data_IF_239912532496
#
_entry.id   IF_239912532496
#
_cell.length_a   1.000
_cell.length_b   1.000
_cell.length_c   1.000
_cell.angle_alpha   90.00
_cell.angle_beta   90.00
_cell.angle_gamma   90.00
#
_symmetry.space_group_name_H-M   'P 1'
#
loop_
_entity.id
_entity.type
_entity.pdbx_description
1 polymer ?
#
# COMPACT_ATOMS: atom_id res chain seq x y z
N UNK A 1 16.95 -27.81 -65.07
CA UNK A 1 15.57 -27.76 -65.86
C UNK A 1 14.79 -29.04 -64.67
N UNK A 2 14.04 -28.77 -64.56
CA UNK A 2 13.15 -29.35 -62.93
C UNK A 2 13.25 -28.32 -62.08
N UNK A 3 12.27 -27.32 -61.53
CA UNK A 3 10.99 -27.43 -61.37
C UNK A 3 10.93 -28.73 -60.16
N UNK A 4 10.63 -28.38 -59.02
CA UNK A 4 9.32 -27.96 -58.24
C UNK A 4 9.32 -27.57 -56.50
N UNK A 5 8.37 -26.20 -56.51
CA UNK A 5 7.82 -25.90 -55.11
C UNK A 5 8.43 -26.04 -53.59
N UNK A 6 9.05 -24.63 -53.16
CA UNK A 6 8.04 -23.75 -52.00
C UNK A 6 7.49 -25.07 -51.32
N UNK A 7 8.32 -26.10 -50.67
CA UNK A 7 7.45 -26.33 -49.64
C UNK A 7 7.83 -25.69 -47.92
N UNK A 8 6.49 -24.92 -47.77
CA UNK A 8 6.40 -24.54 -46.34
C UNK A 8 7.77 -24.73 -45.07
N UNK A 9 8.45 -23.64 -45.32
CA UNK A 9 9.66 -23.87 -43.70
C UNK A 9 9.12 -23.49 -42.86
N UNK A 10 7.85 -23.69 -42.75
CA UNK A 10 7.33 -23.15 -41.29
C UNK A 10 7.95 -23.21 -39.90
N UNK A 11 8.05 -21.90 -39.34
CA UNK A 11 8.80 -21.19 -38.00
C UNK A 11 8.73 -22.27 -36.91
N UNK A 12 9.79 -22.19 -36.38
CA UNK A 12 10.20 -22.48 -35.25
C UNK A 12 11.58 -21.90 -34.34
N UNK A 13 11.22 -20.53 -34.40
CA UNK A 13 12.14 -20.16 -33.35
C UNK A 13 12.62 -20.96 -31.87
N UNK A 14 14.22 -21.11 -31.90
CA UNK A 14 14.19 -21.48 -30.79
C UNK A 14 15.90 -20.75 -30.33
N UNK A 15 15.85 -19.67 -30.53
CA UNK A 15 16.73 -18.65 -30.29
C UNK A 15 16.79 -18.07 -28.83
N UNK A 16 17.24 -18.93 -27.62
CA UNK A 16 17.51 -18.29 -26.20
C UNK A 16 18.62 -16.92 -26.28
N UNK A 17 18.32 -15.98 -27.22
CA UNK A 17 18.99 -14.47 -27.02
C UNK A 17 18.71 -13.50 -26.00
N UNK A 18 19.17 -14.11 -24.83
CA UNK A 18 18.89 -13.07 -23.96
C UNK A 18 19.51 -11.75 -23.76
N UNK A 19 18.99 -10.89 -24.47
CA UNK A 19 19.47 -9.41 -24.37
C UNK A 19 18.49 -8.87 -23.16
N UNK A 20 19.47 -8.25 -22.43
CA UNK A 20 18.78 -7.29 -21.05
C UNK A 20 18.16 -6.75 -21.42
N UNK A 21 16.92 -6.26 -21.18
CA UNK A 21 16.25 -4.59 -21.43
C UNK A 21 16.37 -4.16 -20.07
N UNK A 22 16.67 -2.11 -20.67
CA UNK A 22 17.42 -1.63 -19.52
C UNK A 22 16.60 -1.60 -18.51
N UNK A 23 17.10 -1.77 -17.29
CA UNK A 23 15.98 -0.86 -15.54
C UNK A 23 16.03 -0.05 -15.84
N UNK A 24 15.10 0.64 -16.49
CA UNK A 24 14.06 1.76 -16.49
C UNK A 24 13.53 1.67 -14.94
N UNK A 25 14.10 2.61 -13.93
CA UNK A 25 13.69 2.96 -12.78
C UNK A 25 11.95 3.29 -13.28
N UNK A 26 10.69 3.08 -13.29
CA UNK A 26 9.38 3.24 -12.98
C UNK A 26 9.72 4.61 -12.36
N UNK A 27 9.23 5.40 -12.72
CA UNK A 27 9.20 6.90 -11.79
C UNK A 27 7.40 6.60 -11.53
N UNK A 28 7.32 6.71 -10.07
CA UNK A 28 5.87 6.06 -9.53
C UNK A 28 4.77 6.31 -10.72
N UNK A 29 3.92 5.13 -11.18
CA UNK A 29 2.77 5.67 -11.78
C UNK A 29 2.31 5.32 -10.83
N UNK A 30 1.08 6.35 -11.13
CA UNK A 30 -0.09 7.07 -9.97
C UNK A 30 -0.64 5.86 -9.78
N UNK A 31 -0.22 5.11 -8.72
CA UNK A 31 -1.54 4.45 -8.22
C UNK A 31 -2.58 4.42 -8.27
N UNK A 32 -3.36 3.91 -8.96
CA UNK A 32 -4.87 3.79 -9.21
C UNK A 32 -5.29 3.98 -7.50
N UNK A 33 -6.33 4.53 -7.45
CA UNK A 33 -7.29 4.65 -6.07
C UNK A 33 -7.79 3.68 -5.63
N UNK A 34 -7.80 2.37 -5.87
CA UNK A 34 -7.68 1.28 -5.50
C UNK A 34 -7.20 0.89 -3.84
N UNK A 35 -7.56 1.82 -2.95
CA UNK A 35 -7.26 1.48 -1.68
C UNK A 35 -8.13 1.63 -0.96
N UNK A 36 -9.54 0.97 -1.67
CA UNK A 36 -11.21 0.93 -1.06
C UNK A 36 -11.60 -0.04 -1.31
N UNK A 37 -11.04 -1.87 -1.45
CA UNK A 37 -11.76 -2.34 -0.46
C UNK A 37 -11.25 -2.80 1.13
N UNK A 38 -11.32 -1.90 1.48
CA UNK A 38 -11.75 -2.54 2.75
C UNK A 38 -13.18 -1.79 3.52
N UNK A 39 -14.10 -2.54 2.91
CA UNK A 39 -15.18 -2.81 3.41
C UNK A 39 -15.15 -1.78 4.77
N UNK A 40 -16.51 -0.74 4.90
CA UNK A 40 -16.12 -0.08 6.27
C UNK A 40 -16.69 -0.65 7.44
N UNK A 41 -17.04 -1.63 7.16
CA UNK A 41 -17.85 -3.01 8.41
C UNK A 41 -16.59 -3.56 9.00
N UNK A 42 -15.32 -3.23 9.01
CA UNK A 42 -13.90 -4.03 9.58
C UNK A 42 -13.51 -2.78 10.64
N UNK A 43 -14.06 -1.37 10.49
CA UNK A 43 -13.26 -0.51 10.70
C UNK A 43 -13.31 0.03 12.48
N UNK A 44 -12.98 -0.62 13.46
CA UNK A 44 -13.15 -0.22 14.69
C UNK A 44 -14.03 1.04 14.95
N UNK A 45 -15.25 0.99 15.40
CA UNK A 45 -15.94 2.05 16.20
C UNK A 45 -15.07 3.34 16.73
N UNK A 46 -14.21 3.02 17.38
CA UNK A 46 -13.22 3.86 17.59
C UNK A 46 -12.50 4.73 16.71
N UNK A 47 -12.21 4.68 15.34
CA UNK A 47 -11.60 5.17 14.40
C UNK A 47 -12.85 5.63 13.40
N UNK A 48 -14.45 5.23 13.86
CA UNK A 48 -15.33 6.16 12.72
C UNK A 48 -15.10 7.48 12.41
N UNK A 49 -14.91 8.05 13.54
CA UNK A 49 -15.20 9.72 13.57
C UNK A 49 -13.70 10.21 13.32
N UNK A 50 -12.29 9.19 12.89
CA UNK A 50 -11.74 10.10 12.14
C UNK A 50 -11.50 10.36 10.80
N UNK A 51 -10.74 11.11 9.90
CA UNK A 51 -10.42 10.77 8.43
C UNK A 51 -9.84 9.84 8.01
N UNK A 52 -9.70 9.21 7.17
CA UNK A 52 -9.46 8.35 6.46
C UNK A 52 -8.08 8.22 6.56
N UNK A 53 -7.05 9.86 6.03
CA UNK A 53 -6.00 9.59 6.42
C UNK A 53 -5.68 9.40 7.75
N UNK A 54 -5.99 9.70 8.83
CA UNK A 54 -5.96 9.92 10.17
C UNK A 54 -6.26 8.79 10.89
N UNK A 55 -7.49 7.72 10.03
CA UNK A 55 -6.90 6.59 10.42
C UNK A 55 -6.50 5.41 10.33
N UNK A 56 -5.94 5.76 8.44
CA UNK A 56 -5.41 4.65 8.53
C UNK A 56 -3.64 4.99 9.01
N UNK A 57 -3.51 6.19 9.38
CA UNK A 57 -2.33 6.31 9.92
C UNK A 57 -2.15 5.62 11.51
N UNK A 58 -3.26 5.74 12.62
CA UNK A 58 -3.36 5.45 13.67
C UNK A 58 -3.63 3.84 13.73
N UNK A 59 -4.04 3.47 12.59
CA UNK A 59 -4.48 1.57 12.14
C UNK A 59 -3.34 1.06 11.79
N UNK A 60 -1.80 2.07 11.51
CA UNK A 60 -0.71 1.83 10.85
C UNK A 60 -0.17 2.28 12.31
N UNK A 61 -0.08 2.77 13.32
CA UNK A 61 0.65 2.52 14.68
C UNK A 61 0.32 1.51 15.43
N UNK A 62 -1.08 1.38 15.53
CA UNK A 62 -1.50 0.73 16.40
C UNK A 62 -1.82 0.50 17.91
N UNK A 63 -0.38 0.89 18.42
CA UNK A 63 0.07 0.90 20.26
C UNK A 63 0.26 2.49 20.08
N UNK A 64 -0.20 2.80 21.69
CA UNK A 64 -0.05 4.27 22.45
C UNK A 64 1.23 4.38 22.38
N UNK A 65 2.01 5.53 21.88
CA UNK A 65 3.59 5.57 22.10
C UNK A 65 4.35 5.71 24.09
N UNK A 66 2.89 5.85 24.73
CA UNK A 66 2.97 6.77 25.88
C UNK A 66 2.66 5.61 27.06
N UNK A 67 1.50 5.12 26.62
CA UNK A 67 1.23 3.47 27.39
C UNK A 67 1.53 1.87 27.05
N UNK A 68 1.82 2.22 25.82
CA UNK A 68 2.28 0.74 24.77
C UNK A 68 0.65 0.07 24.82
N UNK A 69 -0.58 0.66 24.86
CA UNK A 69 -2.10 0.09 25.04
C UNK A 69 -2.07 0.06 23.37
N UNK A 70 -3.32 -0.65 23.28
CA UNK A 70 -4.05 -0.51 21.79
C UNK A 70 -4.62 0.74 21.53
N UNK A 71 -4.75 1.52 20.00
CA UNK A 71 -5.11 2.47 20.20
C UNK A 71 -6.57 1.78 19.37
N UNK A 72 -8.03 2.40 19.92
CA UNK A 72 -8.41 2.33 19.65
C UNK A 72 -9.47 1.70 21.62
N UNK A 73 -8.77 0.92 22.29
CA UNK A 73 -9.43 0.25 23.25
C UNK A 73 -9.68 1.26 24.44
N UNK A 74 -9.65 2.34 24.03
CA UNK A 74 -9.90 3.39 25.51
C UNK A 74 -10.62 4.45 24.50
N UNK A 75 -11.45 4.34 23.28
CA UNK A 75 -11.78 5.17 22.62
C UNK A 75 -11.28 5.83 21.55
N UNK A 76 -11.37 6.87 20.97
CA UNK A 76 -10.91 7.55 19.46
C UNK A 76 -9.83 7.60 19.70
N UNK A 77 -8.49 7.37 19.06
CA UNK A 77 -7.22 7.92 19.04
C UNK A 77 -7.29 9.27 18.96
N UNK A 78 -6.25 9.89 19.60
CA UNK A 78 -6.13 11.84 19.63
C UNK A 78 -4.90 11.57 18.59
N UNK A 79 -4.95 12.39 17.51
CA UNK A 79 -3.81 13.15 17.02
C UNK A 79 -3.08 14.22 17.65
N UNK A 80 -1.60 13.87 17.96
CA UNK A 80 -0.83 15.02 18.33
C UNK A 80 0.37 15.12 17.39
N UNK A 81 0.58 16.52 16.97
CA UNK A 81 1.90 17.23 16.57
C UNK A 81 2.76 17.20 17.05
N UNK A 82 3.93 16.45 17.69
CA UNK A 82 5.49 15.76 18.36
C UNK A 82 6.67 16.44 17.61
N UNK A 83 7.12 17.61 17.23
CA UNK A 83 8.74 17.55 16.52
C UNK A 83 8.26 17.60 14.94
N UNK A 84 7.28 18.07 14.90
CA UNK A 84 6.58 18.25 13.18
C UNK A 84 6.18 17.18 12.83
N UNK A 85 5.88 15.69 13.61
CA UNK A 85 5.47 14.39 13.24
C UNK A 85 3.93 14.21 14.32
N UNK A 86 3.24 13.58 13.19
CA UNK A 86 1.65 13.44 13.69
C UNK A 86 1.94 11.81 14.56
N UNK A 87 1.73 11.86 15.53
CA UNK A 87 1.59 10.70 16.45
C UNK A 87 0.16 10.60 17.12
N UNK A 88 -0.37 9.34 17.19
CA UNK A 88 -1.88 9.07 17.96
C UNK A 88 -1.29 8.63 19.18
N UNK A 89 -2.58 8.84 20.41
CA UNK A 89 -2.50 8.96 21.59
C UNK A 89 -3.57 7.61 22.28
N UNK A 90 -3.47 7.29 22.86
CA UNK A 90 -5.23 6.62 23.21
C UNK A 90 -5.76 7.00 24.46
N UNK A 91 -5.90 8.11 24.90
CA UNK A 91 -6.14 9.19 25.47
C UNK A 91 -5.68 10.22 25.95
N UNK A 92 -6.42 11.28 26.66
CA UNK A 92 -5.98 13.11 27.27
C UNK A 92 -5.07 12.91 28.10
N UNK A 93 -5.01 11.15 28.66
CA UNK A 93 -4.23 11.56 29.60
C UNK A 93 -2.93 10.82 29.67
N UNK A 94 -2.78 10.39 28.06
CA UNK A 94 -0.89 10.30 27.40
C UNK A 94 -0.91 11.68 26.45
N UNK A 95 -1.37 12.76 27.12
CA UNK A 95 -0.91 14.11 26.02
C UNK A 95 -0.20 15.18 27.00
N UNK A 96 -0.13 14.77 28.36
CA UNK A 96 0.57 15.56 29.55
C UNK A 96 2.03 14.93 29.64
#
# INVERSE_FOLDING_TARGET
MSLIAVSSFIVAFVGCSQEPAPVVPAAPEPVPADAAESSPSDVPAAFATLSETDRAAALAQRVCPVSDQELGSMGTPIKVTVSGRDVFICCEGCQE
#
